data_IF_441197391932
#
_entry.id   IF_441197391932
#
_cell.length_a   1.000
_cell.length_b   1.000
_cell.length_c   1.000
_cell.angle_alpha   90.00
_cell.angle_beta   90.00
_cell.angle_gamma   90.00
#
_symmetry.space_group_name_H-M   'P 1'
#
loop_
_entity.id
_entity.type
_entity.pdbx_description
1 polymer ?
#
# COMPACT_ATOMS: atom_id res chain seq x y z
N UNK A 1 -21.35 3.49 9.60
CA UNK A 1 -20.02 3.91 8.80
C UNK A 1 -19.39 2.91 9.06
N UNK A 2 -19.17 2.03 7.63
CA UNK A 2 -17.92 1.29 7.66
C UNK A 2 -16.54 1.74 7.06
N UNK A 3 -15.36 1.94 7.88
CA UNK A 3 -14.07 2.11 7.87
C UNK A 3 -13.40 1.15 7.05
N UNK A 4 -13.14 1.71 5.63
CA UNK A 4 -12.32 0.54 4.68
C UNK A 4 -11.14 1.01 4.86
N UNK A 5 -9.84 0.55 5.72
CA UNK A 5 -8.37 0.55 5.21
C UNK A 5 -8.17 -0.11 3.84
N UNK A 6 -7.35 0.69 2.95
CA UNK A 6 -6.63 0.44 2.16
C UNK A 6 -5.08 0.31 1.76
N UNK A 7 -4.64 -0.70 1.31
CA UNK A 7 -3.17 -1.09 1.05
C UNK A 7 -2.78 -0.46 0.04
N UNK A 8 -2.04 0.46 -0.35
CA UNK A 8 -1.35 1.53 -1.47
C UNK A 8 -0.11 0.88 -1.22
N UNK A 9 0.40 0.45 -2.96
CA UNK A 9 1.48 -0.13 -3.16
C UNK A 9 1.88 0.79 -4.28
N UNK A 10 3.11 1.75 -4.03
CA UNK A 10 3.62 2.45 -4.62
C UNK A 10 4.80 2.00 -5.21
N UNK A 11 5.11 2.20 -6.69
CA UNK A 11 6.60 1.62 -7.26
C UNK A 11 6.95 3.22 -7.43
N UNK A 12 8.62 3.53 -7.76
CA UNK A 12 9.05 4.49 -8.47
C UNK A 12 10.22 3.58 -9.76
N UNK A 13 10.61 4.31 -10.24
CA UNK A 13 12.01 3.93 -11.73
C UNK A 13 12.03 5.31 -11.46
N UNK A 14 12.93 5.92 -11.23
CA UNK A 14 13.89 7.56 -11.40
C UNK A 14 12.87 7.92 -10.14
N UNK A 15 12.31 9.21 -11.18
CA UNK A 15 11.82 10.25 -11.02
C UNK A 15 10.06 9.64 -11.15
N UNK A 16 10.03 8.22 -12.33
CA UNK A 16 8.48 8.38 -12.54
C UNK A 16 7.74 7.20 -11.34
N UNK A 17 6.64 7.53 -10.50
CA UNK A 17 5.72 6.56 -9.79
C UNK A 17 4.75 6.36 -9.88
N UNK A 18 4.18 5.53 -9.52
CA UNK A 18 3.13 4.51 -9.67
C UNK A 18 2.60 4.13 -8.52
N UNK A 19 0.98 4.50 -8.19
CA UNK A 19 0.61 4.39 -6.91
C UNK A 19 -0.64 2.94 -7.38
N UNK A 20 -1.05 1.79 -6.97
CA UNK A 20 -1.61 1.14 -7.20
C UNK A 20 -2.79 0.63 -5.99
N UNK A 21 -4.40 0.65 -5.84
CA UNK A 21 -4.97 -0.03 -4.36
C UNK A 21 -4.55 -1.88 -4.46
N UNK A 22 -4.22 -2.33 -3.99
CA UNK A 22 -3.98 -3.81 -3.53
C UNK A 22 -4.28 -4.65 -2.82
N UNK A 23 -4.93 -3.78 -1.92
CA UNK A 23 -6.08 -4.71 -0.79
C UNK A 23 -7.07 -3.55 -0.65
N UNK A 24 -8.31 -4.15 0.40
CA UNK A 24 -9.29 -3.57 1.13
C UNK A 24 -9.32 -4.11 2.22
N UNK A 25 -9.35 -3.64 3.56
CA UNK A 25 -9.32 -4.37 5.03
C UNK A 25 -10.69 -3.85 5.72
N UNK A 26 -11.03 -4.31 6.56
CA UNK A 26 -12.24 -3.52 7.18
C UNK A 26 -11.44 -2.71 8.38
N UNK A 27 -10.50 -3.62 9.30
CA UNK A 27 -9.34 -3.33 10.11
C UNK A 27 -8.39 -3.06 9.47
N UNK A 28 -7.70 -2.09 10.88
CA UNK A 28 -6.19 -1.62 10.42
C UNK A 28 -5.10 -2.43 10.47
N UNK A 29 -5.64 -3.47 11.46
CA UNK A 29 -4.11 -3.77 11.96
C UNK A 29 -4.41 -5.49 11.16
N UNK A 30 -5.36 -5.51 10.37
CA UNK A 30 -5.45 -6.70 9.09
C UNK A 30 -4.49 -5.76 8.01
N UNK A 31 -5.02 -4.83 7.72
CA UNK A 31 -3.85 -3.90 6.87
C UNK A 31 -2.59 -4.05 6.97
N UNK A 32 -2.06 -3.69 8.16
CA UNK A 32 -0.77 -3.26 8.81
C UNK A 32 -0.54 -5.04 8.66
N UNK A 33 -0.78 -6.00 9.32
CA UNK A 33 -0.65 -7.51 8.57
C UNK A 33 -0.08 -7.81 7.39
N UNK A 34 -1.10 -7.31 6.45
CA UNK A 34 -1.00 -8.21 4.94
C UNK A 34 0.13 -7.04 4.32
N UNK A 35 0.22 -5.92 4.91
CA UNK A 35 1.27 -4.70 4.61
C UNK A 35 2.98 -5.04 5.16
N UNK A 36 3.01 -5.91 6.16
CA UNK A 36 4.11 -6.41 6.59
C UNK A 36 4.83 -7.74 5.53
N UNK A 37 3.48 -8.83 5.39
CA UNK A 37 3.80 -9.71 4.28
C UNK A 37 4.12 -9.19 3.15
N UNK A 38 3.72 -8.29 2.57
CA UNK A 38 3.98 -7.69 1.23
C UNK A 38 5.40 -7.25 0.99
N UNK A 39 6.18 -6.66 2.12
CA UNK A 39 7.29 -5.95 2.55
C UNK A 39 8.48 -7.19 2.52
N UNK A 40 7.58 -8.47 2.85
CA UNK A 40 8.90 -8.99 3.21
C UNK A 40 8.80 -10.35 1.94
N UNK A 41 7.99 -9.93 0.92
CA UNK A 41 8.25 -10.88 -0.22
C UNK A 41 9.58 -9.87 -0.94
N UNK A 42 10.57 -10.37 -1.67
CA UNK A 42 11.79 -10.35 -2.44
C UNK A 42 11.16 -8.76 -3.64
N UNK A 43 12.03 -8.08 -3.91
CA UNK A 43 11.56 -7.15 -4.95
C UNK A 43 11.20 -7.65 -5.97
N UNK A 44 10.12 -7.45 -6.85
CA UNK A 44 9.73 -8.56 -8.53
C UNK A 44 10.18 -7.01 -9.02
N UNK A 45 11.02 -6.75 -10.19
CA UNK A 45 11.70 -6.32 -11.02
C UNK A 45 12.82 -5.10 -11.00
N UNK A 46 13.14 -4.39 -11.76
CA UNK A 46 13.81 -3.27 -11.30
C UNK A 46 13.48 -1.90 -11.03
N UNK A 47 12.93 -2.07 -10.29
CA UNK A 47 12.31 -0.35 -10.02
C UNK A 47 13.28 -0.03 -8.32
N UNK A 48 13.13 1.57 -9.19
CA UNK A 48 14.04 2.28 -7.90
C UNK A 48 13.49 2.03 -6.25
N UNK A 49 12.82 2.26 -6.23
CA UNK A 49 11.77 1.50 -4.74
C UNK A 49 10.27 0.96 -4.96
N UNK A 50 10.16 0.61 -3.81
CA UNK A 50 8.84 -0.56 -3.34
C UNK A 50 8.46 -0.15 -2.25
N UNK A 51 7.35 0.38 -2.09
CA UNK A 51 6.63 0.71 -0.79
C UNK A 51 5.20 0.50 -0.30
N UNK A 52 4.56 0.33 0.55
CA UNK A 52 3.45 -0.27 1.06
C UNK A 52 2.97 0.46 2.65
N UNK A 53 1.72 1.09 1.66
CA UNK A 53 0.82 1.55 2.89
C UNK A 53 -0.49 1.72 3.04
N UNK A 54 -0.96 1.55 4.67
CA UNK A 54 -2.39 1.27 5.06
C UNK A 54 -2.75 2.92 4.95
N UNK A 55 -3.86 2.65 4.56
CA UNK A 55 -4.84 4.36 4.25
C UNK A 55 -6.10 4.45 4.88
N UNK A 56 -6.56 5.08 5.59
CA UNK A 56 -8.07 5.06 5.10
C UNK A 56 -8.91 5.74 3.92
N UNK A 57 -9.71 4.22 3.11
CA UNK A 57 -9.96 4.77 1.54
C UNK A 57 -10.38 6.28 1.32
N UNK A 58 -11.03 6.88 2.63
CA UNK A 58 -11.53 8.47 2.43
C UNK A 58 -10.62 9.36 3.20
N UNK A 59 -9.50 8.86 3.50
CA UNK A 59 -8.66 9.93 4.16
C UNK A 59 -8.21 10.97 2.97
N UNK A 60 -9.25 12.36 2.78
CA UNK A 60 -7.99 13.26 2.38
C UNK A 60 -6.99 13.69 2.77
N UNK A 61 -6.45 13.84 1.99
CA UNK A 61 -5.03 14.47 2.47
C UNK A 61 -5.48 15.96 2.19
N UNK A 62 -6.14 16.79 3.48
CA UNK A 62 -6.32 17.74 3.69
C UNK A 62 -4.84 18.43 3.26
#
# INVERSE_FOLDING_TARGET
MQFVWVLLLTVCNGSDCISQKVGFYQDERQCKVFQKEHEALPQDGDWSSVTYHCRPKNSKST
#
